data_IF_387940758767
#
_entry.id   IF_387940758767
#
_cell.length_a   1.000
_cell.length_b   1.000
_cell.length_c   1.000
_cell.angle_alpha   90.00
_cell.angle_beta   90.00
_cell.angle_gamma   90.00
#
_symmetry.space_group_name_H-M   'P 1'
#
loop_
_entity.id
_entity.type
_entity.pdbx_description
1 polymer ?
#
# COMPACT_ATOMS: atom_id res chain seq x y z
N UNK A 1 19.85 5.73 -22.44
CA UNK A 1 20.04 4.31 -21.37
C UNK A 1 20.30 4.98 -20.23
N UNK A 2 19.62 4.89 -18.94
CA UNK A 2 20.16 5.79 -17.97
C UNK A 2 20.21 4.10 -16.45
N UNK A 3 21.81 4.20 -16.11
CA UNK A 3 21.77 2.97 -15.11
C UNK A 3 21.49 3.36 -14.09
N UNK A 4 20.20 3.47 -13.60
CA UNK A 4 19.76 4.00 -12.14
C UNK A 4 19.71 2.65 -11.17
N UNK A 5 20.61 2.87 -10.21
CA UNK A 5 20.60 2.38 -9.37
C UNK A 5 19.72 1.80 -8.13
N UNK A 6 18.93 0.46 -9.30
CA UNK A 6 17.90 -0.01 -8.27
C UNK A 6 17.93 -0.33 -7.07
N UNK A 7 17.77 0.47 -6.16
CA UNK A 7 17.72 0.19 -5.07
C UNK A 7 16.11 -0.18 -4.38
N UNK A 8 16.45 -2.05 -4.16
CA UNK A 8 15.58 -2.73 -3.24
C UNK A 8 15.41 -1.79 -2.01
N UNK A 9 14.26 -1.69 -1.26
CA UNK A 9 13.53 -1.04 -0.88
C UNK A 9 14.03 -1.81 0.82
N UNK A 10 15.18 -2.15 0.85
CA UNK A 10 15.73 -2.91 2.14
C UNK A 10 15.43 -2.21 3.50
N UNK A 11 14.22 -1.73 4.28
CA UNK A 11 14.13 -1.17 5.63
C UNK A 11 12.76 0.15 5.43
N UNK A 12 12.64 0.50 4.06
CA UNK A 12 11.64 1.40 4.05
C UNK A 12 10.07 0.84 3.71
N UNK A 13 9.41 1.18 4.29
CA UNK A 13 8.01 0.35 4.94
C UNK A 13 6.77 1.11 4.16
N UNK A 14 6.95 2.50 4.41
CA UNK A 14 6.18 3.09 3.86
C UNK A 14 5.91 3.78 2.29
N UNK A 15 5.17 3.28 2.14
CA UNK A 15 4.06 3.47 0.77
C UNK A 15 4.56 4.82 -0.06
N UNK A 16 4.23 5.56 0.48
CA UNK A 16 4.43 7.37 0.23
C UNK A 16 6.16 7.44 -0.69
N UNK A 17 6.88 7.18 0.56
CA UNK A 17 8.08 6.96 0.60
C UNK A 17 8.93 5.92 -0.17
N UNK A 18 8.43 5.02 -0.30
CA UNK A 18 8.35 4.18 -2.10
C UNK A 18 8.39 4.92 -2.93
N UNK A 19 7.13 5.20 -3.39
CA UNK A 19 6.82 6.09 -4.67
C UNK A 19 7.67 7.25 -4.90
N UNK A 20 8.05 8.09 -3.53
CA UNK A 20 8.81 9.11 -3.95
C UNK A 20 10.43 8.78 -4.19
N UNK A 21 11.07 8.07 -3.22
CA UNK A 21 12.50 7.16 -3.33
C UNK A 21 13.11 6.72 -4.67
N UNK A 22 12.28 6.66 -6.01
CA UNK A 22 12.10 6.18 -7.41
C UNK A 22 12.85 4.55 -6.86
N UNK A 23 12.24 3.83 -6.06
CA UNK A 23 11.96 2.47 -5.27
C UNK A 23 11.33 2.17 -6.27
N UNK A 24 12.05 0.36 -6.67
CA UNK A 24 10.69 -0.75 -6.81
C UNK A 24 9.71 -0.46 -6.36
N UNK A 25 8.58 -0.50 -6.45
CA UNK A 25 7.02 -1.12 -6.10
C UNK A 25 6.30 -2.84 -6.79
N UNK A 26 6.44 -3.19 -6.18
CA UNK A 26 6.13 -4.94 -6.72
C UNK A 26 4.64 -4.69 -6.31
N UNK A 27 3.57 -4.22 -7.99
CA UNK A 27 2.06 -3.87 -7.84
C UNK A 27 1.61 -5.08 -7.56
N UNK A 28 0.94 -4.97 -6.24
CA UNK A 28 0.07 -6.19 -5.86
C UNK A 28 -1.40 -5.21 -5.38
N UNK A 29 -1.58 -3.87 -6.24
CA UNK A 29 -3.05 -3.17 -5.72
C UNK A 29 -4.16 -4.21 -6.37
N UNK A 30 -3.96 -5.24 -7.53
CA UNK A 30 -5.12 -6.14 -7.28
C UNK A 30 -6.06 -7.17 -5.80
N UNK A 31 -4.78 -7.19 -5.79
CA UNK A 31 -5.24 -8.30 -4.55
C UNK A 31 -5.87 -7.60 -3.57
N UNK A 32 -4.87 -6.44 -3.12
CA UNK A 32 -5.78 -5.21 -2.40
C UNK A 32 -6.94 -4.99 -2.38
N UNK A 33 -7.55 -4.74 -4.17
CA UNK A 33 -8.66 -4.28 -4.20
C UNK A 33 -9.72 -5.24 -4.00
N UNK A 34 -9.37 -7.06 -4.13
CA UNK A 34 -10.21 -7.50 -4.04
C UNK A 34 -10.81 -8.32 -2.49
N UNK A 35 -9.09 -7.77 -1.36
CA UNK A 35 -9.43 -7.98 -0.27
C UNK A 35 -10.88 -6.57 0.45
N UNK A 36 -10.53 -5.21 -0.30
CA UNK A 36 -11.19 -4.45 0.25
C UNK A 36 -12.32 -4.67 -0.40
N UNK A 37 -13.06 -5.11 -1.34
CA UNK A 37 -14.15 -5.05 -1.84
C UNK A 37 -14.54 -6.56 -1.59
N UNK A 38 -14.52 -7.48 -1.42
CA UNK A 38 -15.03 -9.16 -1.12
C UNK A 38 -14.49 -9.42 -0.09
N UNK A 39 -13.39 -9.15 1.32
CA UNK A 39 -13.14 -9.38 2.51
C UNK A 39 -14.01 -8.74 3.34
N UNK A 40 -14.81 -9.29 4.40
CA UNK A 40 -15.20 -8.77 5.57
C UNK A 40 -13.89 -8.50 6.88
N UNK A 41 -13.21 -9.35 6.93
CA UNK A 41 -11.86 -9.42 7.75
C UNK A 41 -10.74 -10.54 7.54
N UNK A 42 -9.10 -9.55 7.20
CA UNK A 42 -8.05 -10.22 7.33
C UNK A 42 -7.71 -10.42 7.71
N UNK A 43 -7.08 -12.14 8.79
CA UNK A 43 -6.20 -12.41 9.16
C UNK A 43 -4.72 -12.39 8.86
N UNK A 44 -4.17 -11.50 8.54
CA UNK A 44 -2.78 -11.07 8.14
C UNK A 44 -1.68 -11.76 9.47
N UNK A 45 -1.66 -13.28 9.20
CA UNK A 45 -0.74 -13.73 10.41
C UNK A 45 0.80 -13.47 9.93
N UNK A 46 1.73 -13.73 11.71
CA UNK A 46 2.50 -13.32 11.23
C UNK A 46 3.96 -13.35 11.11
N UNK A 47 3.90 -13.88 10.04
CA UNK A 47 5.62 -14.24 9.15
C UNK A 47 6.33 -13.05 9.25
N UNK A 48 7.63 -12.65 10.10
CA UNK A 48 8.67 -12.22 10.17
C UNK A 48 8.78 -11.23 8.43
N UNK A 49 9.08 -9.84 8.44
CA UNK A 49 9.57 -8.90 7.11
C UNK A 49 8.51 -9.46 5.71
N UNK A 50 7.05 -10.36 6.08
CA UNK A 50 6.08 -10.01 5.26
C UNK A 50 5.82 -8.67 4.44
N UNK A 51 5.95 -7.78 4.67
CA UNK A 51 5.44 -6.39 3.91
C UNK A 51 4.47 -5.89 4.30
N UNK A 52 3.42 -6.49 5.69
CA UNK A 52 2.79 -5.91 6.39
C UNK A 52 2.30 -4.32 6.22
N UNK A 53 3.58 -3.95 6.92
CA UNK A 53 3.40 -2.47 6.95
C UNK A 53 3.24 -1.60 5.82
N UNK A 54 3.83 -2.16 5.07
CA UNK A 54 3.72 -1.44 3.34
C UNK A 54 2.03 -1.92 2.84
N UNK A 55 1.45 -3.00 3.28
CA UNK A 55 0.03 -2.76 2.91
C UNK A 55 -0.21 -2.15 3.22
N UNK A 56 0.03 -1.86 5.15
CA UNK A 56 -1.25 -0.81 5.54
C UNK A 56 -1.10 0.61 5.48
N UNK A 57 0.00 0.75 5.09
CA UNK A 57 0.63 2.20 4.30
C UNK A 57 0.01 1.98 3.26
N UNK A 58 0.00 1.12 2.42
CA UNK A 58 -0.69 1.56 1.19
C UNK A 58 -2.24 1.52 1.12
N UNK A 59 -2.99 0.92 2.10
CA UNK A 59 -4.54 1.28 2.03
C UNK A 59 -4.81 2.40 2.86
N UNK A 60 -3.67 2.91 3.59
CA UNK A 60 -4.40 4.26 4.46
C UNK A 60 -3.99 5.18 2.83
N UNK A 61 -3.05 5.36 2.25
CA UNK A 61 -2.90 6.07 1.19
C UNK A 61 -4.01 6.20 0.28
N UNK A 62 -4.55 5.13 -0.30
CA UNK A 62 -5.38 4.58 -0.69
C UNK A 62 -7.13 5.09 -0.64
N UNK A 63 -7.09 5.07 1.09
CA UNK A 63 -8.47 5.40 1.63
C UNK A 63 -8.51 6.83 1.82
N UNK A 64 -7.04 7.36 2.08
CA UNK A 64 -7.12 9.17 1.86
C UNK A 64 -7.25 9.72 0.90
N UNK A 65 -7.39 8.93 -0.11
CA UNK A 65 -7.19 9.35 -1.68
C UNK A 65 -6.72 9.83 -2.13
N UNK A 66 -4.71 9.55 -1.66
CA UNK A 66 -3.54 10.27 -2.33
C UNK A 66 -3.51 9.59 -4.20
N UNK A 67 -4.04 9.67 -4.91
CA UNK A 67 -4.58 9.46 -6.39
C UNK A 67 -2.72 9.45 -7.27
N UNK A 68 -2.09 10.42 -6.52
CA UNK A 68 -1.11 10.74 -7.34
C UNK A 68 -0.27 9.98 -7.38
N UNK A 69 -0.17 9.02 -5.97
CA UNK A 69 1.05 7.94 -5.46
C UNK A 69 0.40 6.91 -5.98
N UNK A 70 -0.85 6.53 -6.96
CA UNK A 70 -1.15 5.45 -7.40
C UNK A 70 -1.38 5.60 -9.12
N UNK A 71 -0.75 6.70 -9.44
CA UNK A 71 -0.51 6.61 -11.29
C UNK A 71 0.47 5.50 -11.34
N UNK A 72 0.27 4.93 -13.02
CA UNK A 72 0.60 3.79 -13.24
C UNK A 72 0.93 2.63 -12.73
N UNK A 73 -0.51 2.42 -11.54
CA UNK A 73 -0.90 1.15 -11.10
C UNK A 73 -2.01 0.73 -11.23
N UNK A 74 -2.46 -0.71 -10.89
CA UNK A 74 -3.87 -1.15 -11.45
C UNK A 74 -4.78 -0.67 -10.86
N UNK A 75 -4.67 -0.19 -9.57
CA UNK A 75 -5.98 0.13 -8.40
C UNK A 75 -6.14 1.63 -9.45
N UNK A 76 -5.59 2.55 -9.74
CA UNK A 76 -5.72 4.04 -10.13
C UNK A 76 -6.93 3.69 -11.05
N UNK A 77 -7.78 2.93 -11.91
CA UNK A 77 -8.48 2.89 -12.77
C UNK A 77 -9.86 2.18 -12.37
N UNK A 78 -9.56 1.57 -11.41
CA UNK A 78 -10.48 0.72 -10.64
C UNK A 78 -11.50 0.90 -9.07
N UNK A 79 -10.17 2.05 -8.14
CA UNK A 79 -10.80 3.06 -7.27
C UNK A 79 -11.88 3.59 -6.99
N UNK A 80 -12.85 3.87 -6.42
CA UNK A 80 -13.37 4.79 -6.57
C UNK A 80 -12.96 6.35 -5.08
N UNK A 81 -12.35 7.05 -6.15
CA UNK A 81 -11.92 8.63 -5.75
C UNK A 81 -12.39 9.15 -4.51
N UNK A 82 -13.58 9.35 -4.75
CA UNK A 82 -14.96 9.96 -3.86
C UNK A 82 -14.53 9.57 -2.87
N UNK A 83 -14.66 8.23 -2.14
CA UNK A 83 -14.56 7.30 -1.15
C UNK A 83 -13.33 7.63 -0.57
N UNK A 84 -13.41 9.06 0.40
CA UNK A 84 -12.66 9.70 1.47
C UNK A 84 -13.13 8.72 2.80
N UNK A 85 -12.45 8.22 3.45
CA UNK A 85 -12.38 7.51 4.87
C UNK A 85 -11.66 8.80 5.84
N UNK A 86 -12.36 9.24 6.49
CA UNK A 86 -11.72 10.17 7.29
C UNK A 86 -10.73 9.69 8.64
N UNK A 87 -11.27 8.19 9.15
CA UNK A 87 -11.12 7.75 10.21
C UNK A 87 -10.36 6.23 10.24
N UNK A 88 -9.00 6.47 10.25
CA UNK A 88 -8.45 4.88 10.20
C UNK A 88 -7.89 4.97 11.60
N UNK A 89 -8.07 4.55 12.04
CA UNK A 89 -7.46 4.00 13.66
C UNK A 89 -6.24 3.42 13.42
N UNK A 90 -5.16 3.27 13.49
CA UNK A 90 -3.64 2.75 13.09
C UNK A 90 -3.57 1.65 14.81
N UNK A 91 -4.98 2.14 15.87
CA UNK A 91 -4.94 0.92 16.35
C UNK A 91 -4.84 -0.56 16.14
N UNK A 92 -5.69 -0.49 14.88
CA UNK A 92 -5.90 -1.91 14.38
C UNK A 92 -4.50 -2.64 14.25
N UNK A 93 -3.71 -2.46 13.56
CA UNK A 93 -2.61 -2.99 13.42
C UNK A 93 -1.37 -3.04 13.94
N UNK A 94 -1.49 -2.48 15.18
CA UNK A 94 -0.51 -2.45 16.50
C UNK A 94 -0.39 -3.47 17.42
N UNK A 95 -1.22 -4.64 16.70
CA UNK A 95 -1.44 -6.36 17.41
C UNK A 95 -0.21 -6.95 16.57
N UNK A 96 0.08 -6.34 15.17
CA UNK A 96 0.60 -7.31 14.36
C UNK A 96 2.15 -6.55 13.76
N UNK A 97 2.76 -5.83 15.07
CA UNK A 97 4.35 -5.74 15.64
C UNK A 97 5.13 -6.57 16.43
#
# INVERSE_FOLDING_TARGET
MQHGKTILSTGRQDFRDLRESNCIYVDKTQQLYNMVTQGKMYFLSRPRRFGKSLIVSTLAELFKGSRELFADLWIADKWDWTKKIAHYSYSIFKCIL
#
